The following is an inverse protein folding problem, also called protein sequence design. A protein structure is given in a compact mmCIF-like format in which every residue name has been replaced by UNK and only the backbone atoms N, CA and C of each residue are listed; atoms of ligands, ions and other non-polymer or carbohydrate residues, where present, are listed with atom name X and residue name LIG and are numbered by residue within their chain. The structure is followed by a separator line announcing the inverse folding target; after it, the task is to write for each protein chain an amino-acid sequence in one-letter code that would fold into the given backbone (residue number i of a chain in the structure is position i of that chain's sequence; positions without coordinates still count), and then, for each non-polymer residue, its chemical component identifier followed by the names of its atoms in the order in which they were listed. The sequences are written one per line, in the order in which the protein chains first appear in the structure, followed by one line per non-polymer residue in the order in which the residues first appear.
data_IF_577793961268
#
_entry.id   IF_577793961268
#
_cell.length_a   1.000
_cell.length_b   1.000
_cell.length_c   1.000
_cell.angle_alpha   90.00
_cell.angle_beta   90.00
_cell.angle_gamma   90.00
#
_symmetry.space_group_name_H-M   'P 1'
#
loop_
_entity.id
_entity.type
_entity.pdbx_description
1 polymer ?
#
# COMPACT_ATOMS: atom_id res chain seq x y z
N UNK A 1 6.05 7.05 10.34
CA UNK A 1 5.60 5.79 9.72
C UNK A 1 6.40 4.37 9.63
N UNK A 2 8.22 4.46 9.54
CA UNK A 2 8.48 3.05 9.02
C UNK A 2 8.27 2.33 10.73
N UNK A 3 8.40 2.83 11.98
CA UNK A 3 8.07 1.95 12.85
C UNK A 3 6.10 1.55 12.92
N UNK A 4 5.67 2.19 12.77
CA UNK A 4 3.88 1.73 12.49
C UNK A 4 3.85 0.89 11.37
N UNK A 5 4.85 0.81 10.25
CA UNK A 5 4.73 -0.14 9.27
C UNK A 5 5.38 -1.53 9.80
N UNK A 6 6.27 -1.51 10.79
CA UNK A 6 6.55 -2.50 11.69
C UNK A 6 5.44 -3.17 12.45
N UNK A 7 5.07 -2.28 13.25
CA UNK A 7 3.92 -2.60 14.23
C UNK A 7 2.73 -3.01 13.47
N UNK A 8 2.55 -2.85 12.02
CA UNK A 8 1.17 -3.36 11.57
C UNK A 8 1.57 -4.60 10.88
N UNK A 9 2.37 -5.05 10.69
CA UNK A 9 3.44 -6.30 10.20
C UNK A 9 3.31 -7.21 11.56
N UNK A 10 3.19 -6.92 12.82
CA UNK A 10 3.48 -7.68 13.95
C UNK A 10 1.72 -7.59 14.37
N UNK A 11 1.02 -6.87 13.96
CA UNK A 11 -0.37 -7.02 14.13
C UNK A 11 -0.89 -8.04 12.77
N UNK A 12 -0.54 -8.31 12.22
CA UNK A 12 -1.07 -8.96 10.91
C UNK A 12 -0.51 -10.69 11.27
N UNK A 13 0.52 -10.83 11.88
CA UNK A 13 1.10 -11.79 12.07
C UNK A 13 0.28 -12.72 13.48
N UNK A 14 0.05 -11.67 14.27
CA UNK A 14 -0.70 -12.19 15.73
C UNK A 14 -1.96 -12.63 15.58
N UNK A 15 -2.75 -11.90 14.37
CA UNK A 15 -4.19 -12.45 14.47
C UNK A 15 -3.91 -13.36 13.34
N UNK A 16 -2.87 -13.76 12.67
CA UNK A 16 -3.15 -14.90 11.67
C UNK A 16 -3.08 -14.78 10.72
N UNK A 17 -4.13 -15.84 10.16
CA UNK A 17 -4.48 -15.91 8.67
C UNK A 17 -6.41 -15.75 8.61
N UNK A 18 -6.12 -14.49 7.41
CA UNK A 18 -7.47 -13.73 7.33
C UNK A 18 -7.77 -14.71 6.52
N UNK A 19 -9.27 -14.56 6.84
CA UNK A 19 -10.36 -15.56 5.59
C UNK A 19 -11.20 -14.85 4.67
N UNK A 20 -10.77 -13.56 4.14
CA UNK A 20 -11.88 -12.75 3.91
C UNK A 20 -10.70 -11.42 3.74
N UNK A 21 -10.32 -11.51 2.43
CA UNK A 21 -9.38 -10.05 2.05
C UNK A 21 -9.89 -9.53 0.69
N UNK A 22 -11.09 -7.94 0.83
CA UNK A 22 -11.55 -7.13 -0.49
C UNK A 22 -10.68 -6.40 -0.87
N UNK A 23 -10.34 -6.26 -1.85
CA UNK A 23 -9.30 -5.82 -3.14
C UNK A 23 -9.73 -5.34 -3.75
N UNK A 24 -9.37 -3.42 -4.30
CA UNK A 24 -9.20 -3.22 -5.21
C UNK A 24 -7.98 -3.23 -6.59
N UNK A 25 -8.41 -3.09 -7.74
CA UNK A 25 -7.08 -3.25 -8.41
C UNK A 25 -6.91 -1.84 -9.72
N UNK A 26 -6.08 -1.13 -9.11
CA UNK A 26 -5.30 -0.16 -10.40
C UNK A 26 -5.88 -0.62 -11.77
N UNK A 27 -5.78 0.77 -12.51
CA UNK A 27 -5.88 0.32 -14.34
C UNK A 27 -4.43 -0.45 -14.89
N UNK A 28 -3.50 -0.37 -13.91
CA UNK A 28 -2.19 -1.26 -14.58
C UNK A 28 -1.93 -2.04 -13.68
N UNK A 29 -3.01 -3.05 -13.01
CA UNK A 29 -3.25 -3.99 -12.34
C UNK A 29 -2.33 -3.96 -10.70
N UNK A 30 -1.94 -2.38 -10.49
CA UNK A 30 -1.45 -2.65 -8.83
C UNK A 30 -2.53 -2.89 -7.98
N UNK A 31 -2.35 -3.27 -6.79
CA UNK A 31 -3.00 -3.63 -5.43
C UNK A 31 -2.32 -2.57 -4.53
N UNK A 32 -3.11 -2.07 -3.65
CA UNK A 32 -3.00 -1.03 -2.30
C UNK A 32 -1.60 0.20 -3.33
N UNK A 33 -0.97 0.33 -2.56
CA UNK A 33 0.38 1.13 -3.61
C UNK A 33 1.61 0.15 -4.10
N UNK A 34 1.36 -1.13 -4.29
CA UNK A 34 1.74 -2.22 -5.26
C UNK A 34 1.98 -1.94 -6.54
N UNK A 35 3.00 -0.72 -6.81
CA UNK A 35 2.90 -0.66 -8.18
C UNK A 35 3.67 -1.94 -9.12
N UNK A 36 3.60 -1.93 -10.47
CA UNK A 36 4.57 -3.24 -11.23
C UNK A 36 5.93 -2.70 -11.06
N UNK A 37 6.45 -4.24 -10.05
CA UNK A 37 7.75 -4.19 -10.03
C UNK A 37 7.94 -4.35 -9.12
N UNK A 38 7.14 -4.16 -7.88
CA UNK A 38 7.02 -4.84 -6.66
C UNK A 38 7.44 -5.86 -6.22
N UNK A 39 8.67 -5.89 -5.03
CA UNK A 39 8.78 -7.67 -4.83
C UNK A 39 7.40 -8.55 -4.42
N UNK A 40 7.66 -9.87 -4.78
CA UNK A 40 6.32 -10.66 -4.51
C UNK A 40 6.51 -11.14 -2.94
N UNK A 41 7.45 -10.78 -2.05
CA UNK A 41 7.99 -10.91 -1.02
C UNK A 41 7.68 -9.68 -0.01
N UNK A 42 7.54 -9.00 -0.58
CA UNK A 42 7.23 -7.61 0.30
C UNK A 42 6.14 -7.41 1.16
N UNK A 43 6.34 -7.15 2.36
CA UNK A 43 5.91 -7.03 3.62
C UNK A 43 5.42 -5.44 3.76
N UNK A 44 4.39 -4.92 4.69
CA UNK A 44 3.77 -3.90 4.89
C UNK A 44 5.23 -2.88 5.00
N UNK A 45 4.99 -1.85 3.71
CA UNK A 45 6.49 -0.45 3.98
C UNK A 45 5.42 0.39 3.31
N UNK A 46 6.90 1.40 3.54
CA UNK A 46 6.47 2.87 2.79
C UNK A 46 6.62 2.43 1.54
N UNK A 47 5.78 3.60 1.01
CA UNK A 47 5.95 3.78 -0.50
C UNK A 47 6.34 5.15 -0.70
N UNK A 48 7.30 5.34 -1.69
CA UNK A 48 6.78 6.88 -2.32
C UNK A 48 6.08 6.59 -3.96
N UNK A 49 5.26 7.91 -3.19
CA UNK A 49 4.06 7.68 -4.53
C UNK A 49 4.30 8.54 -5.97
N UNK A 50 4.35 7.37 -7.19
CA UNK A 50 4.63 7.86 -8.04
C UNK A 50 4.25 9.22 -8.45
N UNK A 51 4.45 10.31 -9.84
CA UNK A 51 4.07 11.14 -9.97
C UNK A 51 2.76 11.05 -10.97
N UNK A 52 2.17 10.16 -10.93
CA UNK A 52 1.33 9.44 -11.88
C UNK A 52 0.06 9.55 -10.26
N UNK A 53 0.43 8.80 -9.75
CA UNK A 53 -0.33 8.03 -8.28
C UNK A 53 -0.79 9.90 -7.65
N UNK A 54 0.17 10.37 -7.48
CA UNK A 54 -0.08 11.88 -6.81
C UNK A 54 -0.90 12.67 -7.85
N UNK A 55 -0.86 12.77 -9.06
CA UNK A 55 -1.40 14.06 -10.19
C UNK A 55 -3.21 12.78 -10.12
N UNK A 56 -3.02 11.40 -9.61
CA UNK A 56 -4.62 10.91 -10.02
C UNK A 56 -5.74 11.17 -8.45
N UNK A 57 -4.55 11.34 -7.48
CA UNK A 57 -5.53 11.64 -5.85
C UNK A 57 -5.63 13.07 -6.46
N UNK A 58 -4.85 13.91 -6.95
CA UNK A 58 -5.00 15.30 -6.62
C UNK A 58 -6.62 16.03 -6.94
N UNK A 59 -7.27 15.15 -7.11
CA UNK A 59 -8.63 15.50 -7.50
C UNK A 59 -9.56 15.09 -5.71
N UNK A 60 -9.09 14.77 -4.94
CA UNK A 60 -9.49 15.06 -3.46
C UNK A 60 -8.71 16.05 -2.55
N UNK A 61 -8.18 16.53 -3.34
CA UNK A 61 -7.64 18.18 -2.16
C UNK A 61 -7.64 19.00 -2.91
N UNK A 62 -7.23 20.54 -2.37
CA UNK A 62 -7.53 21.45 -3.04
C UNK A 62 -6.31 21.87 -3.73
N UNK A 63 -4.96 21.49 -3.73
CA UNK A 63 -3.76 22.16 -4.55
C UNK A 63 -3.14 20.57 -4.40
N UNK A 64 -2.72 20.21 -5.75
CA UNK A 64 -1.09 19.00 -5.82
C UNK A 64 -0.73 18.97 -4.78
N UNK A 65 -0.20 20.12 -4.16
CA UNK A 65 1.12 20.31 -3.54
C UNK A 65 0.78 19.53 -1.95
N UNK A 66 -0.62 19.66 -1.73
CA UNK A 66 -1.31 19.12 -0.45
C UNK A 66 -1.32 17.37 -0.58
N UNK A 67 -0.89 16.72 -1.47
CA UNK A 67 -1.16 15.56 -1.66
C UNK A 67 0.20 14.63 -0.80
N UNK A 68 0.04 13.92 -0.05
CA UNK A 68 0.74 13.02 0.68
C UNK A 68 1.99 12.14 -0.84
N UNK A 69 3.21 12.84 -0.15
CA UNK A 69 4.43 11.94 -1.09
C UNK A 69 4.65 10.64 -0.70
N UNK A 70 3.97 10.48 0.15
CA UNK A 70 4.37 8.80 0.57
C UNK A 70 3.46 8.23 1.33
N UNK A 71 3.21 6.60 1.12
CA UNK A 71 1.64 6.35 1.92
C UNK A 71 2.98 4.70 3.14
N UNK A 72 2.07 4.20 3.58
CA UNK A 72 1.89 3.24 4.16
C UNK A 72 1.04 2.09 3.14
N UNK A 73 1.33 1.15 2.90
CA UNK A 73 0.76 -0.27 2.18
C UNK A 73 1.08 -1.33 2.88
N UNK A 74 0.31 -2.12 2.67
CA UNK A 74 0.22 -3.44 3.01
C UNK A 74 1.32 -4.47 1.66
N UNK A 75 1.99 -4.94 1.81
CA UNK A 75 3.11 -5.86 1.16
C UNK A 75 2.22 -6.85 0.06
N UNK A 76 2.90 -7.56 -1.02
CA UNK A 76 2.00 -8.74 -1.59
C UNK A 76 2.40 -9.95 -1.11
N UNK A 77 3.49 -10.15 0.13
CA UNK A 77 3.36 -11.31 1.06
C UNK A 77 2.26 -10.97 2.17
N UNK A 78 2.20 -9.99 2.44
CA UNK A 78 1.19 -9.77 3.53
C UNK A 78 -1.03 -10.31 2.88
N UNK A 79 -0.42 -9.48 1.75
CA UNK A 79 -1.74 -10.11 0.84
C UNK A 79 -2.15 -11.36 0.47
N UNK A 80 -0.98 -12.18 -0.24
CA UNK A 80 -1.55 -13.25 -0.49
C UNK A 80 -1.33 -14.46 0.87
N UNK A 81 -1.57 -14.12 2.10
CA UNK A 81 -1.05 -14.69 3.09
C UNK A 81 -2.80 -15.40 3.93
N UNK A 82 -3.33 -13.92 3.34
CA UNK A 82 -5.33 -13.79 3.34
C UNK A 82 -5.81 -15.64 3.07
#
# INVERSE_FOLDING_TARGET
MNAEASTYNDVLEQQGQRDIQILGIGENGHIGFNEPGTPFDSVTHIVDLTESTIKANSRYFENEDDVPKQAISMGLANILQA
#
